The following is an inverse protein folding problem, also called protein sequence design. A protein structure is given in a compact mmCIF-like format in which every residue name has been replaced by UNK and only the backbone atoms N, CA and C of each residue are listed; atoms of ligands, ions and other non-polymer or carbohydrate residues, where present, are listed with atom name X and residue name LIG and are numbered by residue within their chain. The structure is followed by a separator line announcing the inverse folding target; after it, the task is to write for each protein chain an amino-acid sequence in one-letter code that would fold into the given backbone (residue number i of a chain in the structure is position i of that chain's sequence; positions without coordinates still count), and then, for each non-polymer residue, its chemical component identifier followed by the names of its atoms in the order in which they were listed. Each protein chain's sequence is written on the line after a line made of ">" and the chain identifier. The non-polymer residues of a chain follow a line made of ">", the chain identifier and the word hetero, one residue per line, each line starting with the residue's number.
data_IF_583471135085
#
_entry.id   IF_583471135085
#
_cell.length_a   1.000
_cell.length_b   1.000
_cell.length_c   1.000
_cell.angle_alpha   90.00
_cell.angle_beta   90.00
_cell.angle_gamma   90.00
#
_symmetry.space_group_name_H-M   'P 1'
#
loop_
_entity.id
_entity.type
_entity.pdbx_description
1 polymer ?
#
# COMPACT_ATOMS: atom_id res chain seq x y z
N UNK A 1 -8.40 -18.53 18.77
CA UNK A 1 -6.79 -17.70 18.77
C UNK A 1 -6.27 -16.64 18.14
N UNK A 2 -5.92 -15.21 18.05
CA UNK A 2 -5.41 -14.52 16.79
C UNK A 2 -4.20 -15.50 16.86
N UNK A 3 -3.38 -15.77 15.76
CA UNK A 3 -1.71 -15.84 15.55
C UNK A 3 -1.41 -15.03 14.44
N UNK A 4 -1.87 -14.74 13.74
CA UNK A 4 -1.47 -13.70 12.36
C UNK A 4 -2.02 -12.13 12.45
N UNK A 5 -1.18 -11.69 11.87
CA UNK A 5 -1.52 -9.82 11.48
C UNK A 5 -1.14 -9.36 10.65
N UNK A 6 -1.79 -9.39 9.29
CA UNK A 6 -1.64 -9.24 8.26
C UNK A 6 -2.00 -7.56 8.10
N UNK A 7 -1.34 -6.56 7.56
CA UNK A 7 -1.01 -5.26 7.35
C UNK A 7 -1.92 -5.02 5.91
N UNK A 8 -2.31 -3.68 5.91
CA UNK A 8 -1.67 -3.02 4.61
C UNK A 8 -0.90 -2.16 4.81
N UNK A 9 -0.12 -1.85 3.67
CA UNK A 9 1.39 -0.67 3.83
C UNK A 9 0.87 0.73 3.74
N UNK A 10 -0.19 1.50 2.59
CA UNK A 10 -0.21 2.69 2.55
C UNK A 10 -1.47 3.15 3.00
N UNK A 11 -1.46 4.44 3.66
CA UNK A 11 -2.15 5.03 5.15
C UNK A 11 -2.60 4.05 5.67
N UNK A 12 -2.25 2.87 6.12
CA UNK A 12 -1.98 2.15 7.30
C UNK A 12 -0.62 2.09 7.81
N UNK A 13 0.77 1.49 7.25
CA UNK A 13 2.12 1.42 8.11
C UNK A 13 2.87 2.73 7.96
N UNK A 14 2.42 3.31 6.20
CA UNK A 14 2.69 4.65 5.86
C UNK A 14 1.87 5.41 5.62
N UNK A 15 2.26 6.70 5.62
CA UNK A 15 1.03 7.46 4.69
C UNK A 15 2.02 8.35 3.63
N UNK A 16 1.18 8.98 2.17
CA UNK A 16 1.83 9.72 1.21
C UNK A 16 1.48 11.38 2.14
N UNK A 17 0.50 11.38 2.91
CA UNK A 17 0.43 12.42 3.58
C UNK A 17 1.04 13.57 4.27
N UNK A 18 2.21 12.55 4.72
CA UNK A 18 3.16 13.50 5.59
C UNK A 18 4.19 13.99 5.06
N UNK A 19 4.40 13.35 3.21
CA UNK A 19 5.61 13.64 2.49
C UNK A 19 4.94 14.70 1.92
N UNK A 20 5.88 15.43 1.07
CA UNK A 20 5.89 16.28 -0.61
C UNK A 20 5.01 15.32 -1.52
N UNK A 21 3.54 15.61 -1.48
CA UNK A 21 3.00 14.74 -3.07
C UNK A 21 4.04 14.35 -4.19
N UNK A 22 3.85 13.22 -5.16
CA UNK A 22 4.40 13.20 -6.33
C UNK A 22 3.53 12.11 -6.72
N UNK A 23 2.30 12.28 -7.32
CA UNK A 23 1.56 12.02 -7.85
C UNK A 23 1.09 12.13 -9.22
N UNK A 24 -0.01 11.48 -9.96
CA UNK A 24 -0.46 12.19 -11.76
C UNK A 24 0.01 13.22 -11.77
N UNK A 25 -0.53 14.09 -11.25
CA UNK A 25 -0.69 15.90 -11.17
C UNK A 25 0.60 16.41 -11.31
N UNK A 26 1.35 15.67 -10.28
CA UNK A 26 3.02 16.39 -10.61
C UNK A 26 3.61 16.47 -11.40
N UNK A 27 3.68 14.67 -11.89
CA UNK A 27 4.42 14.16 -12.99
C UNK A 27 3.98 14.43 -14.03
N UNK A 28 2.60 15.18 -14.44
CA UNK A 28 2.16 15.77 -15.64
C UNK A 28 2.58 17.47 -15.88
N UNK A 29 2.98 17.80 -14.60
CA UNK A 29 3.62 19.36 -14.43
C UNK A 29 4.75 19.24 -14.37
N UNK A 30 5.72 18.56 -14.22
CA UNK A 30 6.66 18.13 -14.76
C UNK A 30 7.11 17.81 -16.18
N UNK A 31 6.42 17.04 -16.99
CA UNK A 31 6.31 16.58 -18.24
C UNK A 31 5.75 17.54 -19.16
N UNK A 32 5.39 18.91 -18.51
CA UNK A 32 4.41 19.60 -19.36
C UNK A 32 3.19 19.83 -19.96
N UNK A 33 2.57 18.60 -19.85
CA UNK A 33 1.57 17.97 -19.89
C UNK A 33 0.15 18.26 -18.99
N UNK A 34 -0.91 18.90 -20.06
CA UNK A 34 -2.65 18.92 -19.47
C UNK A 34 -2.30 17.88 -18.34
N UNK A 35 -2.98 18.20 -16.96
CA UNK A 35 -3.32 17.44 -16.07
C UNK A 35 -4.17 16.38 -16.38
N UNK A 36 -5.27 16.33 -16.91
CA UNK A 36 -6.28 15.85 -17.29
C UNK A 36 -5.84 14.57 -18.60
N UNK A 37 -5.23 14.90 -19.62
CA UNK A 37 -4.65 14.05 -20.57
C UNK A 37 -3.86 13.42 -20.02
N UNK A 38 -2.55 13.52 -19.14
CA UNK A 38 -1.66 12.42 -18.19
C UNK A 38 -2.84 11.64 -17.50
N UNK A 39 -3.28 12.13 -16.67
CA UNK A 39 -4.00 11.08 -15.63
C UNK A 39 -5.34 10.04 -16.43
N UNK A 40 -5.85 10.30 -17.78
CA UNK A 40 -6.40 9.65 -18.40
C UNK A 40 -5.52 8.24 -19.23
N UNK A 41 -4.36 8.57 -19.12
CA UNK A 41 -3.54 7.74 -19.99
C UNK A 41 -2.81 7.11 -18.55
N UNK A 42 -2.48 7.66 -17.08
CA UNK A 42 -1.97 7.03 -16.30
C UNK A 42 -3.08 6.19 -15.59
N UNK A 43 -4.20 6.56 -15.60
CA UNK A 43 -5.46 5.36 -14.77
C UNK A 43 -5.81 4.66 -15.79
N UNK A 44 -5.93 4.22 -17.10
CA UNK A 44 -5.68 3.72 -18.31
C UNK A 44 -4.92 2.30 -18.40
N UNK A 45 -3.54 2.12 -17.44
CA UNK A 45 -2.42 1.35 -17.15
C UNK A 45 -2.37 0.58 -15.80
N UNK A 46 -3.50 1.38 -15.08
CA UNK A 46 -3.85 1.37 -13.51
C UNK A 46 -3.58 0.08 -13.00
N UNK A 47 -4.23 -0.90 -13.53
CA UNK A 47 -4.10 -2.88 -13.84
C UNK A 47 -3.06 -3.40 -14.20
N UNK A 48 -2.17 -2.67 -15.23
CA UNK A 48 -1.05 -3.62 -15.12
C UNK A 48 0.03 -3.38 -14.64
N UNK A 49 -0.16 -1.84 -14.11
CA UNK A 49 1.04 -1.16 -13.07
C UNK A 49 1.24 -2.41 -11.99
N UNK A 50 0.13 -2.31 -11.62
CA UNK A 50 -0.49 -2.97 -9.98
C UNK A 50 -0.50 -4.56 -9.93
N UNK A 51 -0.33 -4.81 -11.24
CA UNK A 51 -0.20 -6.83 -11.51
C UNK A 51 1.03 -7.00 -12.04
N UNK A 52 2.08 -6.17 -12.54
CA UNK A 52 3.18 -6.30 -12.64
C UNK A 52 3.33 -6.29 -14.08
N UNK A 53 2.48 -6.43 -15.01
CA UNK A 53 2.82 -6.37 -16.48
C UNK A 53 3.81 -4.82 -16.60
N UNK A 54 3.48 -3.87 -16.49
CA UNK A 54 3.99 -2.44 -16.98
C UNK A 54 4.83 -1.55 -15.60
N UNK A 55 6.04 -1.57 -16.27
CA UNK A 55 7.21 -0.93 -14.84
C UNK A 55 6.68 0.35 -14.82
N UNK A 56 7.01 1.21 -14.01
CA UNK A 56 6.79 2.96 -14.01
C UNK A 56 7.42 3.55 -15.14
N UNK A 57 8.65 2.74 -15.68
CA UNK A 57 9.31 3.21 -16.73
C UNK A 57 8.53 3.27 -17.94
N UNK A 58 8.10 1.92 -17.90
CA UNK A 58 7.40 1.84 -19.54
C UNK A 58 6.05 2.40 -19.20
N UNK A 59 5.11 2.81 -18.42
CA UNK A 59 3.81 3.16 -18.23
C UNK A 59 4.22 4.96 -18.72
N UNK A 60 5.55 5.58 -18.04
CA UNK A 60 5.93 6.62 -18.72
C UNK A 60 6.55 7.22 -19.93
N UNK A 61 7.22 5.53 -19.99
CA UNK A 61 7.77 6.11 -21.57
C UNK A 61 5.97 6.11 -22.78
N UNK A 62 5.71 5.65 -22.60
CA UNK A 62 3.76 5.08 -23.28
C UNK A 62 3.18 6.57 -23.23
N UNK A 63 3.05 6.87 -22.09
CA UNK A 63 2.55 8.48 -22.02
C UNK A 63 2.80 9.69 -22.71
N UNK A 64 4.65 10.17 -22.13
CA UNK A 64 5.05 10.76 -23.05
C UNK A 64 5.44 10.40 -24.44
N UNK A 65 5.13 9.19 -24.82
CA UNK A 65 5.54 9.49 -26.45
C UNK A 65 3.79 9.12 -27.25
N UNK A 66 2.80 8.91 -26.25
CA UNK A 66 1.16 9.69 -26.83
C UNK A 66 1.19 11.05 -27.27
N UNK A 67 1.84 11.89 -26.14
CA UNK A 67 2.67 13.21 -25.94
C UNK A 67 2.96 13.94 -26.43
N UNK A 68 3.65 13.19 -27.10
CA UNK A 68 4.52 13.85 -28.46
C UNK A 68 6.53 14.83 -27.47
N UNK A 69 6.21 14.03 -26.10
CA UNK A 69 7.20 15.15 -25.46
C UNK A 69 8.24 13.99 -25.18
N UNK A 70 8.17 12.91 -25.62
CA UNK A 70 9.03 11.49 -24.97
C UNK A 70 10.56 12.14 -24.99
N UNK A 71 11.31 12.06 -23.52
CA UNK A 71 13.19 11.86 -24.00
C UNK A 71 13.57 11.04 -22.83
N UNK A 72 14.57 10.11 -23.01
CA UNK A 72 15.44 9.31 -21.84
C UNK A 72 15.39 10.05 -20.61
N UNK A 73 15.62 11.24 -20.95
CA UNK A 73 15.66 12.19 -19.26
C UNK A 73 14.85 12.51 -18.88
N UNK A 74 13.81 12.91 -19.47
CA UNK A 74 12.46 12.98 -19.04
C UNK A 74 11.79 12.15 -17.81
N UNK A 75 12.02 10.79 -18.63
CA UNK A 75 11.56 9.09 -17.99
C UNK A 75 12.27 9.31 -17.28
N UNK A 76 13.62 9.26 -16.88
CA UNK A 76 14.41 9.20 -15.88
C UNK A 76 14.43 10.16 -14.54
N UNK A 77 13.83 11.45 -14.77
CA UNK A 77 13.52 12.85 -13.79
C UNK A 77 12.42 12.16 -13.25
N UNK A 78 11.32 11.84 -14.12
CA UNK A 78 9.98 11.40 -13.06
C UNK A 78 10.11 10.13 -12.45
N UNK A 79 10.28 8.92 -13.19
CA UNK A 79 11.15 7.77 -11.85
C UNK A 79 12.04 8.02 -10.94
N UNK A 80 12.93 9.04 -11.11
CA UNK A 80 13.65 9.66 -9.90
C UNK A 80 13.11 10.40 -8.90
N UNK A 81 12.18 11.27 -9.35
CA UNK A 81 10.96 11.91 -8.23
C UNK A 81 10.18 11.09 -7.58
N UNK A 82 9.69 10.39 -8.42
CA UNK A 82 8.35 9.51 -7.65
C UNK A 82 9.20 8.38 -7.05
N UNK A 83 10.19 8.18 -6.92
CA UNK A 83 10.78 6.88 -6.40
C UNK A 83 10.96 7.28 -4.92
N UNK A 84 11.79 8.30 -5.01
CA UNK A 84 12.36 9.37 -3.65
C UNK A 84 11.30 9.76 -2.73
N UNK A 85 9.93 9.85 -3.61
CA UNK A 85 9.15 10.45 -2.87
C UNK A 85 8.43 9.10 -1.83
N UNK A 86 8.53 8.29 -2.42
CA UNK A 86 7.71 6.99 -1.87
C UNK A 86 8.79 6.40 -0.96
N UNK A 87 10.18 6.87 -1.19
CA UNK A 87 11.08 6.53 -0.03
C UNK A 87 11.41 7.36 1.03
N UNK A 88 10.57 8.38 0.84
CA UNK A 88 9.76 9.45 1.93
C UNK A 88 9.46 9.29 2.71
N UNK A 89 8.32 8.57 2.39
CA UNK A 89 7.13 8.10 3.37
C UNK A 89 7.76 7.39 4.30
N UNK A 90 8.74 6.42 4.53
CA UNK A 90 8.78 5.24 5.44
C UNK A 90 10.04 6.51 6.41
N UNK A 91 10.14 7.64 6.36
CA UNK A 91 10.79 8.51 7.13
C UNK A 91 9.87 8.99 8.36
N UNK A 92 8.39 8.94 7.99
CA UNK A 92 7.63 9.62 8.45
C UNK A 92 7.07 8.97 8.89
N UNK A 93 7.02 7.72 9.67
CA UNK A 93 6.33 6.52 10.28
C UNK A 93 5.33 7.69 11.35
N UNK A 94 4.38 6.96 11.82
CA UNK A 94 3.64 6.78 12.76
C UNK A 94 4.53 6.76 13.84
N UNK A 95 4.59 7.03 15.14
CA UNK A 95 5.38 7.06 16.57
C UNK A 95 5.30 5.32 16.72
N UNK A 96 4.10 5.14 16.54
CA UNK A 96 3.03 3.73 17.19
C UNK A 96 3.89 2.67 16.31
N UNK A 97 4.08 2.80 15.06
CA UNK A 97 3.78 1.81 14.34
C UNK A 97 5.42 0.82 14.75
N UNK A 98 6.37 1.49 14.73
CA UNK A 98 7.59 0.45 14.71
C UNK A 98 7.77 -0.03 16.76
N UNK A 99 7.45 0.56 17.44
CA UNK A 99 6.51 0.16 18.78
C UNK A 99 5.56 -1.18 18.67
N UNK A 100 4.54 -0.87 17.59
CA UNK A 100 3.82 -1.55 17.80
C UNK A 100 4.40 -3.42 17.02
N UNK A 101 4.78 -3.07 16.08
CA UNK A 101 5.51 -4.16 14.92
C UNK A 101 7.00 -5.25 16.41
N UNK A 102 6.89 -4.18 16.23
CA UNK A 102 8.38 -4.99 17.79
C UNK A 102 7.41 -6.20 18.72
N UNK A 103 6.41 -5.59 19.48
CA UNK A 103 5.50 -5.77 20.34
C UNK A 103 4.53 -6.95 19.94
N UNK A 104 4.51 -7.39 18.52
CA UNK A 104 3.68 -8.26 17.65
C UNK A 104 5.32 -9.18 17.73
N UNK A 105 6.17 -9.30 17.44
CA UNK A 105 7.18 -10.20 17.22
C UNK A 105 7.56 -10.68 18.60
N UNK A 106 7.94 -9.40 19.46
CA UNK A 106 7.68 -10.35 20.91
C UNK A 106 6.59 -11.40 21.48
N UNK A 107 5.48 -11.01 20.84
CA UNK A 107 4.60 -12.03 21.39
C UNK A 107 4.38 -13.20 20.54
N UNK A 108 5.81 -13.63 19.35
CA UNK A 108 5.49 -14.56 18.79
C UNK A 108 4.56 -14.42 17.61
N UNK A 109 3.63 -13.18 17.50
CA UNK A 109 2.89 -13.19 16.08
C UNK A 109 3.20 -13.29 14.82
N UNK A 110 3.08 -13.90 13.86
CA UNK A 110 2.91 -14.05 12.57
C UNK A 110 3.00 -12.50 11.82
N UNK A 111 3.77 -11.78 10.79
CA UNK A 111 3.34 -10.55 10.80
C UNK A 111 3.23 -10.98 9.05
N UNK A 112 2.10 -10.88 8.12
CA UNK A 112 1.84 -10.42 7.03
C UNK A 112 1.75 -8.79 6.54
N UNK A 113 1.92 -9.34 5.20
CA UNK A 113 2.21 -7.34 4.18
C UNK A 113 0.95 -8.10 3.01
N UNK A 114 -0.24 -7.19 2.92
CA UNK A 114 -0.78 -7.20 1.93
C UNK A 114 -0.96 -5.84 0.78
N UNK A 115 0.09 -5.38 -0.22
CA UNK A 115 0.33 -4.35 -0.42
C UNK A 115 -0.49 -3.96 -2.10
N UNK A 116 -1.18 -3.32 -2.49
CA UNK A 116 -1.54 -2.73 -3.73
C UNK A 116 -0.55 -1.61 -4.18
N UNK A 117 0.81 -2.30 -4.96
CA UNK A 117 1.94 -1.60 -5.32
C UNK A 117 2.30 -1.60 -6.92
N UNK A 118 3.31 -0.33 -7.21
CA UNK A 118 3.80 -0.49 -8.60
C UNK A 118 4.74 -0.88 -8.49
N UNK A 119 5.75 -0.92 -9.42
CA UNK A 119 7.30 -1.53 -9.76
C UNK A 119 8.07 -0.92 -8.40
N UNK A 120 7.98 0.61 -8.73
CA UNK A 120 9.12 1.57 -7.63
C UNK A 120 8.74 1.76 -6.04
N UNK A 121 7.35 1.09 -6.02
CA UNK A 121 6.98 0.81 -4.64
C UNK A 121 7.20 -0.08 -4.03
N UNK A 122 6.75 -1.16 -4.71
CA UNK A 122 7.89 -2.50 -4.33
C UNK A 122 9.05 -2.53 -4.22
N UNK A 123 9.79 -2.08 -5.21
CA UNK A 123 11.38 -2.10 -4.84
C UNK A 123 11.28 -1.42 -3.57
N UNK A 124 11.05 0.15 -3.14
CA UNK A 124 11.35 0.88 -2.01
C UNK A 124 10.61 0.12 -1.03
N UNK A 125 9.36 -0.29 -0.96
CA UNK A 125 8.53 -1.53 0.54
C UNK A 125 10.08 -2.60 1.02
N UNK A 126 10.92 -3.09 -0.55
CA UNK A 126 11.85 -4.17 -0.10
C UNK A 126 13.22 -3.57 0.71
N UNK A 127 13.53 -2.48 0.55
CA UNK A 127 14.46 -1.75 1.03
C UNK A 127 14.35 -1.02 2.22
N UNK A 128 12.95 -1.14 2.62
CA UNK A 128 12.22 -0.22 3.91
C UNK A 128 12.82 -0.99 5.03
N UNK A 129 12.90 0.02 6.47
CA UNK A 129 13.11 -0.37 7.67
C UNK A 129 11.86 -1.56 8.23
N UNK A 130 10.71 -1.69 7.35
CA UNK A 130 9.84 -2.31 7.66
C UNK A 130 9.75 -3.37 7.32
N UNK A 131 10.26 -4.01 6.12
CA UNK A 131 10.15 -5.33 5.68
C UNK A 131 10.88 -5.98 6.30
N UNK A 132 11.68 -6.24 7.03
CA UNK A 132 12.41 -6.97 8.33
C UNK A 132 10.94 -7.89 8.61
N UNK A 133 10.29 -7.03 9.23
CA UNK A 133 9.07 -7.74 9.97
C UNK A 133 7.96 -8.50 9.89
N UNK A 134 8.06 -8.55 7.78
CA UNK A 134 7.05 -9.33 7.71
C UNK A 134 7.26 -10.64 7.24
N UNK A 135 6.57 -12.31 7.57
CA UNK A 135 7.00 -13.38 7.40
C UNK A 135 6.30 -13.85 6.12
N UNK A 136 4.75 -13.14 5.65
CA UNK A 136 4.82 -13.01 4.63
C UNK A 136 4.37 -11.73 3.95
N UNK A 137 5.43 -11.47 3.54
CA UNK A 137 5.17 -10.01 2.32
C UNK A 137 4.65 -10.48 1.08
N UNK A 138 3.43 -9.81 0.52
CA UNK A 138 2.93 -10.10 -0.89
C UNK A 138 2.77 -8.34 -1.05
N UNK A 139 3.44 -8.42 -2.00
CA UNK A 139 3.79 -7.42 -3.41
C UNK A 139 2.64 -7.84 -4.31
N UNK A 140 1.64 -6.62 -4.77
CA UNK A 140 0.81 -6.77 -5.74
C UNK A 140 1.29 -6.78 -7.37
N UNK A 141 2.15 -5.82 -7.23
CA UNK A 141 3.12 -6.41 -8.31
C UNK A 141 4.44 -6.89 -8.46
N UNK A 142 4.41 -7.82 -7.66
CA UNK A 142 5.16 -8.91 -7.59
C UNK A 142 4.64 -10.40 -7.81
N UNK A 143 3.45 -10.39 -7.17
CA UNK A 143 2.25 -11.88 -7.00
C UNK A 143 1.34 -11.83 -8.26
N UNK A 144 1.21 -10.60 -8.86
CA UNK A 144 0.50 -10.48 -10.25
C UNK A 144 -1.61 -11.11 -9.61
N UNK A 145 -1.43 -10.04 -8.65
CA UNK A 145 -2.69 -10.46 -7.93
C UNK A 145 -3.01 -9.10 -7.18
N UNK A 146 -3.60 -8.60 -6.96
CA UNK A 146 -4.34 -7.37 -6.32
C UNK A 146 -5.55 -7.62 -5.48
N UNK A 147 -5.67 -6.60 -4.39
CA UNK A 147 -6.96 -6.15 -3.51
C UNK A 147 -8.08 -5.44 -4.32
N UNK A 148 -8.96 -5.94 -3.85
CA UNK A 148 -9.73 -6.77 -3.04
C UNK A 148 -9.71 -8.13 -3.63
N UNK A 149 -9.08 -8.41 -4.69
CA UNK A 149 -9.14 -10.14 -5.07
C UNK A 149 -9.26 -11.34 -3.80
N UNK A 150 -9.73 -11.68 -3.61
CA UNK A 150 -9.69 -12.85 -2.28
C UNK A 150 -8.14 -14.24 -2.33
N UNK A 151 -7.97 -14.14 -3.64
CA UNK A 151 -6.35 -14.91 -4.26
C UNK A 151 -5.21 -14.53 -2.98
N UNK A 152 -5.34 -13.13 -3.46
CA UNK A 152 -3.90 -12.56 -2.46
C UNK A 152 -4.14 -12.94 -1.36
N UNK A 153 -5.52 -12.75 -0.36
CA UNK A 153 -5.46 -12.96 0.52
C UNK A 153 -5.09 -14.80 1.10
N UNK A 154 -5.58 -15.35 0.48
CA UNK A 154 -5.78 -16.51 0.69
C UNK A 154 -3.70 -17.13 0.53
N UNK A 155 -3.29 -16.69 -0.71
CA UNK A 155 -1.88 -16.60 -0.42
C UNK A 155 -1.35 -16.64 0.36
N UNK A 156 -1.25 -14.95 1.14
CA UNK A 156 -0.68 -14.79 2.17
C UNK A 156 -0.70 -15.40 4.10
N UNK A 157 -2.46 -15.91 3.79
CA UNK A 157 -2.51 -17.18 5.12
C UNK A 157 -1.93 -18.25 4.56
N UNK A 158 -2.02 -18.83 3.30
CA UNK A 158 -1.01 -20.06 3.13
C UNK A 158 0.24 -20.14 3.42
N UNK A 159 0.89 -18.98 3.18
CA UNK A 159 2.74 -18.40 3.51
C UNK A 159 2.52 -18.29 4.83
N UNK A 160 2.03 -17.93 5.42
CA UNK A 160 1.85 -17.73 7.25
C UNK A 160 1.19 -19.00 7.97
N UNK A 161 0.61 -19.72 7.23
CA UNK A 161 0.30 -21.63 7.70
C UNK A 161 -0.74 -20.80 9.06
N UNK A 162 -1.86 -20.12 8.74
CA UNK A 162 -2.90 -19.47 9.15
C UNK A 162 -4.03 -19.46 8.75
N UNK A 163 -5.05 -20.23 9.52
CA UNK A 163 -6.40 -19.78 8.83
C UNK A 163 -7.29 -18.43 9.05
N UNK A 164 -8.12 -18.01 8.39
CA UNK A 164 -8.81 -17.01 8.02
C UNK A 164 -9.51 -16.78 9.61
N UNK A 165 -10.01 -17.46 10.34
CA UNK A 165 -10.17 -17.09 11.45
C UNK A 165 -8.76 -16.89 13.37
N UNK A 166 -7.61 -17.43 12.39
CA UNK A 166 -7.00 -16.76 13.16
C UNK A 166 -5.57 -15.78 13.01
N UNK A 167 -6.23 -14.68 11.37
CA UNK A 167 -6.02 -13.88 11.11
C UNK A 167 -6.88 -12.80 11.75
N UNK A 168 -6.15 -11.38 11.99
CA UNK A 168 -6.28 -10.10 11.97
C UNK A 168 -5.71 -9.45 10.81
N UNK A 169 -6.69 -8.44 10.15
CA UNK A 169 -6.16 -8.09 8.81
C UNK A 169 -6.62 -6.24 8.99
N UNK A 170 -5.38 -5.60 9.17
CA UNK A 170 -5.75 -4.05 9.58
C UNK A 170 -5.11 -3.38 8.27
N UNK A 171 -6.52 -2.58 7.84
CA UNK A 171 -6.24 -1.57 6.83
C UNK A 171 -6.91 -0.40 6.81
N UNK A 172 -6.79 0.89 5.77
CA UNK A 172 -7.51 1.58 5.66
C UNK A 172 -8.23 1.31 5.08
N UNK A 173 -9.34 0.73 4.85
CA UNK A 173 -10.19 0.71 3.60
C UNK A 173 -10.41 1.00 2.19
N UNK A 174 -9.11 1.45 1.76
CA UNK A 174 -9.21 2.28 0.48
C UNK A 174 -9.54 1.28 -0.22
N UNK A 175 -8.92 -0.12 -0.79
CA UNK A 175 -8.88 -0.96 -1.77
C UNK A 175 -9.94 -2.22 -1.27
N UNK A 176 -11.32 -1.62 -0.52
CA UNK A 176 -12.41 -2.93 -0.43
C UNK A 176 -11.91 -3.73 0.29
N UNK A 177 -10.44 -3.63 1.03
CA UNK A 177 -9.82 -4.84 1.39
C UNK A 177 -10.55 -5.66 3.13
N UNK A 178 -11.09 -4.73 3.48
CA UNK A 178 -11.75 -5.14 4.99
C UNK A 178 -13.00 -5.65 4.80
N UNK A 179 -13.46 -5.39 3.82
CA UNK A 179 -14.52 -6.05 2.97
C UNK A 179 -14.37 -7.47 2.89
N UNK A 180 -13.10 -8.12 1.59
CA UNK A 180 -12.74 -8.93 1.56
C UNK A 180 -12.09 -9.59 2.53
N UNK A 181 -11.28 -9.32 3.33
CA UNK A 181 -10.82 -9.95 4.53
C UNK A 181 -12.11 -10.88 5.56
N UNK A 182 -12.75 -9.79 5.63
CA UNK A 182 -14.22 -10.63 6.83
C UNK A 182 -14.87 -11.05 5.93
N UNK A 183 -15.09 -11.33 4.32
CA UNK A 183 -15.85 -12.30 3.56
C UNK A 183 -15.22 -13.61 4.18
N UNK A 184 -13.84 -13.37 3.82
CA UNK A 184 -12.97 -14.69 4.16
C UNK A 184 -13.06 -15.63 5.37
N UNK A 185 -13.86 -14.77 6.14
CA UNK A 185 -13.54 -15.16 7.73
C UNK A 185 -12.31 -14.50 9.04
N UNK A 186 -11.27 -13.45 7.90
CA UNK A 186 -11.03 -12.82 9.05
C UNK A 186 -11.03 -11.54 10.18
N UNK A 187 -10.78 -11.19 11.36
CA UNK A 187 -11.01 -10.09 11.97
C UNK A 187 -10.83 -8.92 11.09
N UNK A 188 -11.65 -7.94 10.86
CA UNK A 188 -11.06 -7.06 9.75
C UNK A 188 -11.47 -5.63 10.96
N UNK A 189 -10.27 -4.91 10.93
CA UNK A 189 -9.95 -3.62 11.42
C UNK A 189 -9.59 -2.41 10.81
N UNK A 190 -10.10 -1.07 10.67
CA UNK A 190 -9.65 -0.49 10.08
C UNK A 190 -8.93 0.33 10.93
N UNK A 191 -7.55 0.94 10.43
CA UNK A 191 -6.60 1.77 10.94
C UNK A 191 -7.13 2.98 10.11
N UNK A 192 -7.11 3.85 11.80
CA UNK A 192 -8.40 5.23 11.39
C UNK A 192 -6.63 6.38 11.67
N UNK A 193 -5.76 5.76 12.42
CA UNK A 193 -4.35 6.93 12.84
C UNK A 193 -3.93 7.63 12.23
N UNK A 194 -4.24 7.06 10.49
CA UNK A 194 -3.80 8.48 9.40
C UNK A 194 -5.34 8.91 8.74
N UNK A 195 -6.35 8.67 9.04
CA UNK A 195 -7.66 8.90 8.07
C UNK A 195 -7.62 10.51 9.04
N UNK A 196 -7.96 11.84 8.04
CA UNK A 196 -8.02 12.76 8.83
C UNK A 196 -9.23 13.66 7.95
N UNK A 197 -10.06 14.55 8.42
CA UNK A 197 -11.47 14.98 7.81
C UNK A 197 -10.82 16.27 6.95
N UNK A 198 -11.55 16.07 5.64
CA UNK A 198 -11.13 17.40 4.89
C UNK A 198 -9.67 17.26 3.91
N UNK A 199 -9.08 15.79 4.17
CA UNK A 199 -8.05 15.42 3.07
C UNK A 199 -8.24 14.93 1.84
N UNK A 200 -7.12 15.30 0.87
CA UNK A 200 -7.24 14.31 -0.12
C UNK A 200 -7.07 12.61 -0.41
N UNK A 201 -7.12 11.99 1.17
CA UNK A 201 -6.80 10.86 1.18
C UNK A 201 -8.24 10.05 0.56
N UNK A 202 -8.16 9.17 -0.26
CA UNK A 202 -8.94 8.15 -1.24
C UNK A 202 -10.18 7.41 -0.14
N UNK A 203 -9.91 7.53 1.54
CA UNK A 203 -10.77 6.79 2.46
C UNK A 203 -10.86 7.30 3.44
N UNK A 204 -12.38 7.49 3.76
CA UNK A 204 -13.34 7.63 5.12
C UNK A 204 -13.51 6.60 5.92
N UNK A 205 -13.65 7.05 7.33
CA UNK A 205 -14.79 5.86 8.46
C UNK A 205 -15.64 4.95 7.90
N UNK A 206 -15.03 3.84 8.02
CA UNK A 206 -16.10 2.82 7.92
C UNK A 206 -16.74 2.20 8.93
N UNK A 207 -18.03 2.99 8.98
CA UNK A 207 -18.01 2.46 10.66
C UNK A 207 -18.90 1.06 11.03
N UNK A 208 -19.06 -0.20 9.54
CA UNK A 208 -18.78 -1.51 10.14
C UNK A 208 -18.11 -2.07 10.23
N UNK A 209 -16.99 -1.41 10.27
CA UNK A 209 -15.32 -2.35 11.10
C UNK A 209 -14.96 -1.43 12.19
N UNK A 210 -14.17 -2.03 13.47
CA UNK A 210 -13.86 -1.32 14.55
C UNK A 210 -12.82 -0.47 14.00
N UNK A 211 -12.74 0.43 14.51
CA UNK A 211 -11.84 1.55 14.54
C UNK A 211 -10.48 1.35 15.66
N UNK A 212 -9.26 1.63 14.66
CA UNK A 212 -7.86 1.52 15.95
C UNK A 212 -7.24 3.58 15.57
N UNK A 213 -7.62 3.78 16.52
CA UNK A 213 -7.03 5.31 16.67
C UNK A 213 -5.56 5.73 16.64
N UNK A 214 -4.70 4.30 17.17
CA UNK A 214 -3.48 4.38 17.55
C UNK A 214 -2.75 2.94 17.15
N UNK A 215 -1.89 3.15 16.29
CA UNK A 215 -1.32 1.45 15.89
C UNK A 215 -1.05 0.42 17.11
N UNK A 216 -1.16 0.92 17.95
CA UNK A 216 -0.90 0.27 19.03
C UNK A 216 -2.18 -0.64 20.23
N UNK A 217 -3.17 0.05 19.46
CA UNK A 217 -4.33 -0.64 19.59
C UNK A 217 -4.72 -2.18 18.96
N UNK A 218 -3.85 -2.49 17.75
CA UNK A 218 -3.77 -3.29 17.59
C UNK A 218 -3.45 -4.57 18.52
N UNK A 219 -2.48 -4.45 19.31
CA UNK A 219 -2.75 -5.18 20.71
C UNK A 219 -3.76 -5.55 21.58
N UNK A 220 -4.48 -4.81 21.82
CA UNK A 220 -5.96 -5.05 22.28
C UNK A 220 -7.03 -6.30 21.51
N UNK A 221 -6.47 -6.36 20.10
CA UNK A 221 -7.54 -7.85 19.34
C UNK A 221 -6.66 -8.86 18.87
N UNK A 222 -5.45 -9.49 19.85
CA UNK A 222 -4.86 -10.28 19.73
C UNK A 222 -5.01 -11.59 21.05
N UNK A 223 -6.61 -11.51 21.59
CA UNK A 223 -7.10 -12.06 22.40
C UNK A 223 -8.00 -13.77 22.05
#
# INVERSE_FOLDING_TARGET
>A
MIRAVIFDMYETLITHYRCPLYFSAQMAADAGIPAVDFQLLWYATEAERTTGRLTLEDALTGILRAQGCYSPELVQTLVRRRTATKEECFRHLHEGIMPMLNALKERGMLVGLISNCFSEEAAVIRRSVLYPYFDAPLLSWEEGLQKPDEAIFRRCMERLGAEAEECLYVGDGGSHELEAARSLGMTALQAAWYLRENTLQPCSRKPDFPQLEHPMDVLKHLA
#
